data_IF_403438082467
#
_entry.id   IF_403438082467
#
_cell.length_a   1.000
_cell.length_b   1.000
_cell.length_c   1.000
_cell.angle_alpha   90.00
_cell.angle_beta   90.00
_cell.angle_gamma   90.00
#
_symmetry.space_group_name_H-M   'P 1'
#
loop_
_entity.id
_entity.type
_entity.pdbx_description
1 polymer ?
#
# COMPACT_ATOMS: atom_id res chain seq x y z
N UNK A 1 -79.92 33.11 3.97
CA UNK A 1 -78.28 33.16 3.73
C UNK A 1 -78.03 33.69 5.19
N UNK A 2 -76.85 32.45 5.93
CA UNK A 2 -75.96 32.92 7.00
C UNK A 2 -75.48 31.48 6.98
N UNK A 3 -74.44 31.95 7.04
CA UNK A 3 -72.74 31.25 7.46
C UNK A 3 -73.00 29.69 7.99
N UNK A 4 -71.53 28.69 7.79
CA UNK A 4 -70.92 27.92 8.27
C UNK A 4 -69.36 28.50 8.35
N UNK A 5 -68.89 28.43 9.20
CA UNK A 5 -67.34 28.64 9.76
C UNK A 5 -67.35 27.73 10.85
N UNK A 6 -66.26 27.04 10.29
CA UNK A 6 -65.84 26.07 10.95
C UNK A 6 -64.59 25.48 10.89
N UNK A 7 -63.22 26.43 11.62
CA UNK A 7 -61.68 26.27 11.83
C UNK A 7 -61.40 25.75 12.83
N UNK A 8 -61.09 24.10 12.77
CA UNK A 8 -60.58 23.15 13.90
C UNK A 8 -59.43 22.14 13.26
N UNK A 9 -58.25 22.66 12.85
CA UNK A 9 -57.81 21.68 12.42
C UNK A 9 -56.39 22.32 13.72
N UNK A 10 -56.35 21.19 14.82
CA UNK A 10 -55.54 21.69 15.95
C UNK A 10 -53.79 21.09 14.55
N UNK A 11 -53.06 22.24 15.69
CA UNK A 11 -51.65 22.64 14.78
C UNK A 11 -50.63 21.96 15.59
N UNK A 12 -51.07 20.76 15.60
CA UNK A 12 -50.32 19.53 16.17
C UNK A 12 -49.05 19.25 15.44
N UNK A 13 -49.21 19.37 13.99
CA UNK A 13 -48.59 19.03 12.97
C UNK A 13 -46.72 19.48 13.03
N UNK A 14 -46.77 20.66 13.32
CA UNK A 14 -45.51 20.84 13.41
C UNK A 14 -44.07 20.22 14.19
N UNK A 15 -44.89 20.23 15.65
CA UNK A 15 -44.17 19.49 16.84
C UNK A 15 -43.72 17.95 16.63
N UNK A 16 -44.40 17.74 16.02
CA UNK A 16 -44.53 16.43 15.89
C UNK A 16 -43.14 16.14 14.92
N UNK A 17 -43.16 16.68 13.55
CA UNK A 17 -42.15 16.53 12.56
C UNK A 17 -40.79 16.86 12.97
N UNK A 18 -40.87 17.69 13.87
CA UNK A 18 -39.20 17.86 14.29
C UNK A 18 -38.93 16.99 14.97
N UNK A 19 -39.77 16.15 16.19
CA UNK A 19 -39.15 15.57 16.90
C UNK A 19 -38.80 13.92 16.19
N UNK A 20 -39.40 13.76 15.25
CA UNK A 20 -39.35 12.78 13.99
C UNK A 20 -37.87 12.90 13.27
N UNK A 21 -37.32 14.43 12.66
CA UNK A 21 -36.57 14.73 12.41
C UNK A 21 -35.07 14.44 13.01
N UNK A 22 -35.00 15.12 14.27
CA UNK A 22 -34.29 14.65 15.51
C UNK A 22 -34.17 13.32 15.87
N UNK A 23 -34.89 12.62 15.46
CA UNK A 23 -34.70 10.75 16.45
C UNK A 23 -34.01 10.24 15.18
N UNK A 24 -34.52 10.19 13.77
CA UNK A 24 -33.55 10.26 12.35
C UNK A 24 -32.16 11.00 12.43
N UNK A 25 -32.15 12.03 12.54
CA UNK A 25 -30.92 12.26 12.74
C UNK A 25 -29.58 11.78 13.43
N UNK A 26 -30.24 11.59 14.86
CA UNK A 26 -29.54 10.62 15.93
C UNK A 26 -29.45 9.24 15.44
N UNK A 27 -30.16 8.18 14.53
CA UNK A 27 -30.21 7.39 14.05
C UNK A 27 -29.24 6.94 13.28
N UNK A 28 -29.16 7.99 12.21
CA UNK A 28 -27.99 8.07 10.92
C UNK A 28 -26.58 8.35 11.63
N UNK A 29 -26.53 9.41 13.00
CA UNK A 29 -24.92 9.98 13.56
C UNK A 29 -24.39 8.59 13.99
N UNK A 30 -25.62 7.63 14.77
CA UNK A 30 -24.60 5.95 15.33
C UNK A 30 -24.39 5.53 14.28
N UNK A 31 -25.06 4.95 13.02
CA UNK A 31 -24.71 4.29 11.95
C UNK A 31 -23.31 4.56 11.68
N UNK A 32 -23.00 6.05 11.32
CA UNK A 32 -22.04 6.13 11.02
C UNK A 32 -20.70 6.10 11.61
N UNK A 33 -20.82 6.35 13.03
CA UNK A 33 -20.40 5.94 14.28
C UNK A 33 -19.67 4.23 13.81
N UNK A 34 -20.69 4.01 13.98
CA UNK A 34 -20.68 2.38 14.06
C UNK A 34 -19.57 1.54 12.60
N UNK A 35 -19.94 2.54 11.24
CA UNK A 35 -19.66 1.95 10.42
C UNK A 35 -17.74 2.48 10.59
N UNK A 36 -17.84 3.97 10.92
CA UNK A 36 -15.97 4.46 11.03
C UNK A 36 -15.46 3.24 12.30
N UNK A 37 -16.00 2.97 13.12
CA UNK A 37 -15.25 1.77 13.96
C UNK A 37 -14.84 0.27 12.99
N UNK A 38 -15.43 0.03 12.10
CA UNK A 38 -14.90 -0.80 11.24
C UNK A 38 -14.04 -0.23 10.36
N UNK A 39 -13.84 0.97 9.43
CA UNK A 39 -13.05 1.40 8.87
C UNK A 39 -11.67 1.79 9.98
N UNK A 40 -11.36 0.69 10.70
CA UNK A 40 -10.48 0.58 11.30
C UNK A 40 -9.45 1.27 10.51
N UNK A 41 -8.14 1.64 11.38
CA UNK A 41 -6.87 2.35 10.89
C UNK A 41 -6.69 1.89 9.43
N UNK A 42 -6.50 1.89 8.29
CA UNK A 42 -6.04 1.15 6.98
C UNK A 42 -4.55 1.58 7.61
N UNK A 43 -4.38 0.54 8.58
CA UNK A 43 -2.81 0.38 8.51
C UNK A 43 -2.20 -0.19 7.54
N UNK A 44 -1.37 0.89 7.16
CA UNK A 44 -1.09 0.42 5.52
C UNK A 44 0.64 -0.94 5.67
N UNK A 45 0.74 -1.32 5.02
CA UNK A 45 2.19 -2.16 4.79
C UNK A 45 2.77 -1.79 5.99
N UNK A 46 3.20 -2.55 7.12
CA UNK A 46 4.50 -2.06 7.72
C UNK A 46 5.67 -2.81 7.36
N UNK A 47 6.15 -1.28 6.45
CA UNK A 47 7.35 -1.54 5.54
C UNK A 47 7.96 -0.98 6.55
N UNK A 48 7.85 -0.33 8.21
CA UNK A 48 9.22 0.21 8.91
C UNK A 48 9.87 -1.14 9.12
N UNK A 49 9.81 -1.96 9.26
CA UNK A 49 10.87 -2.89 9.91
C UNK A 49 11.52 -3.84 8.90
N UNK A 50 11.37 -3.34 7.29
CA UNK A 50 11.99 -4.45 6.12
C UNK A 50 13.23 -3.59 6.02
N UNK A 51 14.36 -4.58 5.81
CA UNK A 51 15.46 -3.82 6.18
C UNK A 51 16.33 -5.27 5.47
N UNK A 52 17.08 -4.48 4.09
CA UNK A 52 17.95 -5.45 3.18
C UNK A 52 19.23 -5.09 3.27
N UNK A 53 20.47 -5.86 2.71
CA UNK A 53 21.48 -5.39 2.78
C UNK A 53 21.98 -6.10 1.44
N UNK A 54 23.15 -5.78 1.07
CA UNK A 54 23.75 -6.61 -0.28
C UNK A 54 24.22 -7.75 0.14
N UNK A 55 23.93 -8.92 -0.15
CA UNK A 55 24.68 -10.35 0.09
C UNK A 55 25.07 -11.20 -0.84
N UNK A 56 25.83 -11.72 -1.45
CA UNK A 56 27.09 -11.04 -1.54
C UNK A 56 27.41 -10.29 -2.67
N UNK A 57 27.06 -9.99 -3.44
CA UNK A 57 26.98 -8.76 -4.62
C UNK A 57 25.73 -8.17 -4.81
N UNK A 58 25.98 -7.21 -6.01
CA UNK A 58 25.41 -6.31 -6.53
C UNK A 58 25.82 -6.18 -7.95
N UNK A 59 25.68 -6.93 -9.04
CA UNK A 59 26.56 -5.70 -9.89
C UNK A 59 26.50 -6.59 -11.06
N UNK A 60 27.16 -6.27 -12.65
CA UNK A 60 26.72 -6.30 -13.77
C UNK A 60 27.88 -7.07 -14.63
N UNK A 61 27.06 -8.54 -15.49
CA UNK A 61 27.99 -9.21 -15.81
C UNK A 61 27.34 -9.87 -17.12
N UNK A 62 27.65 -9.43 -18.21
CA UNK A 62 27.46 -10.40 -19.46
C UNK A 62 25.97 -9.87 -19.92
N UNK A 63 25.49 -9.22 -19.85
CA UNK A 63 23.99 -8.91 -19.84
C UNK A 63 23.06 -8.99 -18.75
N UNK A 64 23.33 -9.24 -17.35
CA UNK A 64 22.56 -9.96 -16.44
C UNK A 64 22.89 -8.71 -15.23
N UNK A 65 21.92 -8.54 -14.52
CA UNK A 65 22.20 -7.55 -13.15
C UNK A 65 22.39 -8.91 -12.32
N UNK A 66 23.58 -9.47 -11.75
CA UNK A 66 23.36 -11.00 -10.30
C UNK A 66 23.31 -9.85 -9.25
N UNK A 67 22.50 -10.04 -8.98
CA UNK A 67 21.21 -9.42 -7.45
C UNK A 67 21.67 -10.77 -6.11
N UNK A 68 22.60 -10.57 -5.36
CA UNK A 68 22.87 -11.28 -4.32
C UNK A 68 21.78 -10.19 -2.93
N UNK A 69 20.89 -10.25 -2.54
CA UNK A 69 20.58 -9.87 -1.54
C UNK A 69 19.77 -10.33 -0.08
N UNK A 70 20.22 -10.34 0.95
CA UNK A 70 19.69 -10.91 2.68
C UNK A 70 18.78 -9.81 3.11
N UNK A 71 17.47 -10.26 3.74
CA UNK A 71 16.52 -9.52 4.17
C UNK A 71 17.38 -9.68 6.03
N UNK A 72 17.06 -8.57 6.37
CA UNK A 72 17.86 -8.30 7.67
C UNK A 72 16.47 -7.68 8.91
N UNK A 73 15.40 -7.71 7.95
CA UNK A 73 14.25 -7.31 9.01
C UNK A 73 13.45 -8.36 8.75
N UNK A 74 11.73 -7.84 8.82
CA UNK A 74 10.91 -8.18 8.43
C UNK A 74 10.47 -9.38 7.44
N UNK A 75 9.87 -10.06 7.62
CA UNK A 75 9.50 -11.19 6.63
C UNK A 75 8.96 -10.25 5.20
N UNK A 76 9.28 -10.50 3.95
CA UNK A 76 8.73 -10.11 3.05
C UNK A 76 8.04 -11.18 1.16
N UNK A 77 6.93 -10.71 0.73
CA UNK A 77 5.83 -11.88 0.25
C UNK A 77 6.90 -11.77 -1.58
N UNK A 78 7.28 -10.36 -1.48
CA UNK A 78 7.51 -10.72 -2.87
C UNK A 78 8.47 -9.44 -2.96
N UNK A 79 9.57 -9.09 -4.16
CA UNK A 79 10.51 -8.26 -4.22
C UNK A 79 10.47 -7.81 -5.98
N UNK A 80 10.18 -6.51 -5.90
CA UNK A 80 10.32 -5.75 -7.51
C UNK A 80 11.71 -4.95 -7.64
N UNK A 81 12.17 -5.51 -8.37
CA UNK A 81 13.70 -4.45 -8.73
C UNK A 81 13.29 -3.60 -9.90
N UNK A 82 13.69 -2.58 -9.62
CA UNK A 82 13.66 -1.28 -10.60
C UNK A 82 14.82 -0.80 -10.16
N UNK A 83 15.15 -0.98 -11.98
CA UNK A 83 16.78 -0.25 -12.57
C UNK A 83 16.30 0.93 -13.54
N UNK A 84 16.95 2.20 -13.12
CA UNK A 84 17.30 3.49 -13.76
C UNK A 84 18.18 3.49 -14.06
N UNK A 85 18.46 3.34 -15.67
CA UNK A 85 19.76 4.17 -16.85
C UNK A 85 19.16 5.09 -17.69
N UNK A 86 20.19 5.15 -18.51
CA UNK A 86 20.04 6.44 -19.52
C UNK A 86 18.93 6.14 -20.46
N UNK A 87 18.30 4.85 -20.37
CA UNK A 87 16.74 4.80 -21.63
C UNK A 87 15.79 4.85 -20.43
N UNK A 88 15.82 4.76 -18.91
CA UNK A 88 14.79 5.19 -18.41
C UNK A 88 14.62 3.96 -17.30
N UNK A 89 13.25 4.00 -16.74
CA UNK A 89 12.47 2.88 -15.71
C UNK A 89 12.49 1.95 -16.15
N UNK A 90 13.17 0.54 -15.70
CA UNK A 90 12.86 -0.90 -16.15
C UNK A 90 12.24 -0.96 -14.85
N UNK A 91 11.18 -2.12 -14.74
CA UNK A 91 10.47 -2.26 -13.39
C UNK A 91 10.18 -3.70 -13.75
N UNK A 92 10.92 -4.68 -12.84
CA UNK A 92 10.94 -6.86 -12.86
C UNK A 92 10.33 -7.09 -11.51
N UNK A 93 9.13 -7.77 -11.93
CA UNK A 93 8.86 -8.61 -10.39
C UNK A 93 9.91 -9.94 -10.32
N UNK A 94 9.92 -9.87 -9.26
CA UNK A 94 11.29 -11.29 -9.64
C UNK A 94 10.25 -12.34 -8.40
N UNK A 95 10.19 -13.31 -9.32
CA UNK A 95 9.11 -14.60 -8.75
C UNK A 95 9.90 -15.37 -7.81
N UNK A 96 9.15 -15.74 -6.41
CA UNK A 96 9.74 -17.11 -6.05
C UNK A 96 10.86 -15.96 -4.76
N UNK A 97 9.91 -14.97 -4.97
CA UNK A 97 11.60 -13.52 -4.01
C UNK A 97 10.94 -13.86 -2.43
N UNK A 98 10.35 -14.51 -1.91
CA UNK A 98 9.32 -14.89 -0.33
C UNK A 98 10.57 -14.97 0.34
N UNK A 99 10.80 -13.95 1.21
CA UNK A 99 11.65 -14.10 1.90
C UNK A 99 11.64 -13.69 3.44
N UNK A 100 12.21 -14.78 3.93
CA UNK A 100 11.63 -14.54 5.78
C UNK A 100 12.96 -14.46 6.16
N UNK A 101 13.14 -13.43 7.72
CA UNK A 101 14.04 -12.68 8.51
C UNK A 101 15.31 -13.75 8.31
N UNK A 102 16.68 -12.96 7.85
CA UNK A 102 17.99 -13.41 8.00
C UNK A 102 18.23 -14.49 6.76
N UNK A 103 16.84 -14.30 5.86
CA UNK A 103 17.17 -15.11 4.72
C UNK A 103 18.25 -14.67 3.27
N UNK A 104 18.61 -15.28 2.37
CA UNK A 104 19.50 -14.56 1.15
C UNK A 104 18.70 -14.85 -0.02
N UNK A 105 18.37 -13.90 -0.98
CA UNK A 105 17.97 -14.34 -2.59
C UNK A 105 19.17 -13.86 -3.26
N UNK A 106 19.45 -14.97 -4.18
CA UNK A 106 20.17 -14.10 -5.21
C UNK A 106 19.79 -15.20 -6.63
N UNK A 107 19.78 -14.42 -7.37
CA UNK A 107 19.25 -14.49 -8.92
C UNK A 107 19.89 -13.87 -9.75
N UNK A 108 20.20 -14.08 -11.23
CA UNK A 108 20.37 -13.41 -12.30
C UNK A 108 19.77 -12.82 -13.18
N UNK A 109 19.62 -11.58 -13.27
CA UNK A 109 18.13 -11.00 -14.05
C UNK A 109 18.55 -10.54 -15.70
N UNK A 110 18.44 -10.88 -16.61
CA UNK A 110 18.66 -10.15 -17.99
C UNK A 110 18.36 -9.11 -17.87
N UNK A 111 19.39 -7.79 -18.12
CA UNK A 111 19.59 -6.44 -18.50
C UNK A 111 20.51 -6.02 -19.06
N UNK A 112 20.13 -5.28 -21.00
CA UNK A 112 21.06 -4.37 -21.66
C UNK A 112 21.49 -2.83 -20.71
N UNK A 113 22.64 -2.80 -20.51
CA UNK A 113 23.19 -2.25 -20.16
C UNK A 113 23.14 -0.91 -20.65
N UNK A 114 22.64 0.60 -20.40
CA UNK A 114 22.82 1.59 -21.81
C UNK A 114 23.80 2.30 -20.75
N UNK A 115 24.42 2.15 -20.42
CA UNK A 115 24.90 3.15 -19.27
C UNK A 115 25.39 2.66 -17.75
N UNK A 116 25.75 4.28 -17.10
CA UNK A 116 25.21 3.93 -15.63
C UNK A 116 23.95 3.70 -15.13
N UNK A 117 23.61 2.51 -14.04
CA UNK A 117 22.56 1.93 -13.61
C UNK A 117 22.90 2.11 -12.51
N UNK A 118 21.46 2.64 -11.85
CA UNK A 118 20.67 2.18 -10.42
C UNK A 118 19.95 1.34 -10.53
N UNK A 119 20.07 0.35 -8.84
CA UNK A 119 19.11 -0.11 -9.05
C UNK A 119 18.75 -0.23 -7.27
N UNK A 120 17.27 0.03 -7.29
CA UNK A 120 16.11 0.19 -5.92
C UNK A 120 15.38 -1.26 -6.15
N UNK A 121 15.43 -2.12 -4.95
CA UNK A 121 14.74 -2.90 -4.28
C UNK A 121 13.51 -2.43 -3.78
N UNK A 122 12.68 -2.91 -3.93
CA UNK A 122 11.58 -2.53 -3.12
C UNK A 122 10.61 -3.73 -3.06
N UNK A 123 10.48 -4.13 -1.45
CA UNK A 123 9.82 -4.78 -1.28
C UNK A 123 8.53 -5.06 -0.95
N UNK A 124 7.80 -6.41 -1.17
CA UNK A 124 6.12 -6.05 -0.66
C UNK A 124 6.01 -7.07 0.47
N UNK A 125 5.07 -6.63 1.41
CA UNK A 125 4.54 -7.47 2.43
C UNK A 125 3.58 -7.75 2.61
N UNK A 126 2.96 -8.72 3.17
CA UNK A 126 1.24 -9.18 3.41
C UNK A 126 0.59 -7.83 4.41
N UNK A 127 -0.44 -7.53 4.10
CA UNK A 127 -1.07 -6.23 4.53
C UNK A 127 -2.83 -6.68 4.64
N UNK A 128 -2.86 -7.58 6.04
CA UNK A 128 -4.32 -8.13 6.10
C UNK A 128 -4.03 -9.26 4.28
N UNK A 129 -5.13 -9.69 3.87
CA UNK A 129 -4.99 -10.73 2.83
C UNK A 129 -4.55 -10.11 1.52
N UNK A 130 -3.74 -8.97 1.37
CA UNK A 130 -3.03 -8.76 0.23
C UNK A 130 -1.86 -8.14 0.10
N UNK A 131 -1.28 -8.21 -0.63
CA UNK A 131 0.48 -8.34 -0.64
C UNK A 131 0.33 -7.22 -1.32
N UNK A 132 1.19 -5.86 -0.68
CA UNK A 132 1.10 -4.55 -0.64
C UNK A 132 2.95 -3.92 -0.92
N UNK A 133 3.14 -3.57 -2.16
CA UNK A 133 4.56 -2.94 -2.46
C UNK A 133 4.56 -1.86 -1.25
N UNK A 134 5.72 -1.72 -0.71
CA UNK A 134 6.32 -0.83 0.38
C UNK A 134 6.87 0.66 -0.39
N UNK A 135 6.67 1.86 -0.09
CA UNK A 135 6.61 3.15 -0.73
C UNK A 135 7.80 3.33 -1.12
N UNK A 136 8.73 3.11 0.06
CA UNK A 136 10.27 3.09 -0.35
C UNK A 136 10.76 1.97 -0.67
N UNK A 137 11.78 2.08 -1.27
CA UNK A 137 12.59 1.14 -1.73
C UNK A 137 13.54 0.86 -0.33
N UNK A 138 13.58 -0.44 -0.10
CA UNK A 138 14.10 -1.28 1.15
C UNK A 138 15.85 -1.14 0.65
N UNK A 139 16.42 -1.51 -0.81
CA UNK A 139 17.87 -0.98 -1.08
C UNK A 139 17.86 -0.09 -1.86
N UNK A 140 18.53 0.46 -1.52
CA UNK A 140 19.36 1.79 -3.09
C UNK A 140 20.57 1.58 -3.41
N UNK A 141 21.24 1.13 -4.97
CA UNK A 141 22.35 0.85 -5.35
C UNK A 141 22.38 1.70 -6.15
N UNK A 142 23.70 2.93 -6.27
CA UNK A 142 24.06 3.60 -7.18
C UNK A 142 25.26 3.43 -7.71
N UNK A 143 24.89 3.41 -9.28
CA UNK A 143 26.41 3.66 -9.79
C UNK A 143 26.91 1.95 -9.67
N UNK A 144 26.40 0.83 -10.07
CA UNK A 144 26.52 -0.24 -10.16
C UNK A 144 27.68 -0.91 -11.24
N UNK A 145 28.70 -1.38 -10.88
CA UNK A 145 29.51 -1.44 -11.03
C UNK A 145 30.17 -3.09 -12.09
N UNK A 146 30.87 -3.44 -13.07
CA UNK A 146 30.85 -4.84 -13.10
C UNK A 146 31.37 -5.46 -12.05
N UNK A 147 30.68 -7.07 -12.38
CA UNK A 147 31.86 -7.90 -12.20
C UNK A 147 33.00 -8.00 -12.53
#
# INVERSE_FOLDING_TARGET
>A
MARYISHNKKAMSPLIATILLIAFAVALGTMIISWSSNLGEATGPDCSKVSMIISPYICYAENMIKVGIRNTGSPVESITMRVVDETGLTEKSLPDSKLSSSQVFSRDIPFAKAGKASVEIVASVLSGDQVVPCDKPALEVKDIQDC
#
